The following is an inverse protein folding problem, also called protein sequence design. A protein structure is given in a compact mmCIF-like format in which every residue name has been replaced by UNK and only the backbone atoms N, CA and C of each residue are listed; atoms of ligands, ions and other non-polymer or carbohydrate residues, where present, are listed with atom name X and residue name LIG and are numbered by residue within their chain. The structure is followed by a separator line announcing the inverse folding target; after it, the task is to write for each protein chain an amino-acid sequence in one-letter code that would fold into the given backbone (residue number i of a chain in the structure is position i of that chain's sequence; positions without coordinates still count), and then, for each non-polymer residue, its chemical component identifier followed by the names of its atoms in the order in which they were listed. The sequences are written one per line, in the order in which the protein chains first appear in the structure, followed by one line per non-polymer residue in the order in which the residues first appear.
data_IF_994810966456
#
_entry.id   IF_994810966456
#
_cell.length_a   1.000
_cell.length_b   1.000
_cell.length_c   1.000
_cell.angle_alpha   90.00
_cell.angle_beta   90.00
_cell.angle_gamma   90.00
#
_symmetry.space_group_name_H-M   'P 1'
#
loop_
_entity.id
_entity.type
_entity.pdbx_description
1 polymer ?
#
# COMPACT_ATOMS: atom_id res chain seq x y z
N UNK A 1 -10.69 22.01 1.83
CA UNK A 1 -9.73 21.62 2.13
C UNK A 1 -8.56 22.21 1.27
N UNK A 2 -7.97 22.95 1.64
CA UNK A 2 -6.45 23.44 0.82
C UNK A 2 -5.43 22.47 0.53
N UNK A 3 -5.46 22.01 -1.01
CA UNK A 3 -4.27 21.02 -1.30
C UNK A 3 -2.97 21.79 -1.79
N UNK A 4 -1.80 21.56 -1.08
CA UNK A 4 -0.57 21.76 -1.26
C UNK A 4 0.10 20.52 -1.48
N UNK A 5 1.01 20.97 -2.73
CA UNK A 5 1.99 19.74 -3.48
C UNK A 5 3.50 20.61 -3.19
N UNK A 6 4.18 19.96 -2.18
CA UNK A 6 5.68 20.04 -2.16
C UNK A 6 6.62 19.24 -3.06
N UNK A 7 7.15 19.76 -3.86
CA UNK A 7 7.98 19.78 -5.16
C UNK A 7 9.46 20.01 -4.81
N UNK A 8 10.37 19.00 -4.67
CA UNK A 8 11.61 19.15 -5.01
C UNK A 8 12.81 17.57 -4.62
N UNK A 9 14.02 17.98 -4.92
CA UNK A 9 15.26 16.72 -4.97
C UNK A 9 15.18 16.38 -3.33
N UNK A 10 15.99 15.20 -3.04
CA UNK A 10 16.53 14.67 -1.65
C UNK A 10 17.09 16.05 -1.63
N UNK A 11 17.22 16.23 -0.09
CA UNK A 11 18.16 16.99 0.52
C UNK A 11 17.43 18.46 0.79
N UNK A 12 16.19 19.34 0.12
CA UNK A 12 15.64 20.33 0.27
C UNK A 12 14.50 20.52 1.07
N UNK A 13 14.61 19.36 2.37
CA UNK A 13 13.94 20.43 3.29
C UNK A 13 12.49 19.99 3.30
N UNK A 14 11.94 18.95 2.17
CA UNK A 14 10.49 18.39 2.13
C UNK A 14 10.31 17.72 3.24
N UNK A 15 10.89 17.27 4.38
CA UNK A 15 9.91 16.58 5.31
C UNK A 15 10.56 17.56 6.60
N UNK A 16 11.52 18.52 6.68
CA UNK A 16 11.14 19.46 7.75
C UNK A 16 9.64 20.38 7.44
N UNK A 17 9.60 20.87 6.08
CA UNK A 17 8.06 21.47 5.67
C UNK A 17 7.00 20.91 5.99
N UNK A 18 7.36 19.54 6.03
CA UNK A 18 5.73 18.98 6.44
C UNK A 18 5.78 18.78 8.29
N UNK A 19 6.78 18.61 9.36
CA UNK A 19 7.08 18.98 10.09
C UNK A 19 6.64 20.49 10.64
N UNK A 20 6.81 21.39 9.89
CA UNK A 20 6.33 22.19 10.29
C UNK A 20 4.71 22.93 9.83
N UNK A 21 4.17 21.91 9.00
CA UNK A 21 3.36 22.22 8.87
C UNK A 21 2.27 21.06 9.93
N UNK A 22 2.50 20.22 10.39
CA UNK A 22 1.84 19.42 11.59
C UNK A 22 2.29 20.82 12.85
N UNK A 23 3.21 21.41 13.42
CA UNK A 23 3.24 22.24 14.30
C UNK A 23 2.21 23.72 13.86
N UNK A 24 2.00 23.90 12.95
CA UNK A 24 1.29 24.66 12.29
C UNK A 24 -0.18 24.75 12.65
N UNK A 25 -0.67 23.43 12.52
CA UNK A 25 -1.85 22.92 12.63
C UNK A 25 -2.01 22.50 14.02
N UNK A 26 -0.78 22.36 14.62
CA UNK A 26 -1.67 22.20 16.29
C UNK A 26 -1.62 23.42 16.74
N UNK A 27 -0.48 24.24 16.78
CA UNK A 27 -0.49 26.05 16.90
C UNK A 27 -1.85 26.53 16.57
N UNK A 28 -2.43 26.24 15.72
CA UNK A 28 -4.02 26.79 15.12
C UNK A 28 -5.38 25.65 15.99
N UNK A 29 -5.10 25.07 16.93
CA UNK A 29 -5.40 24.54 17.48
C UNK A 29 -6.38 23.02 17.38
N UNK A 30 -5.53 22.45 16.21
CA UNK A 30 -6.00 21.55 15.83
C UNK A 30 -5.45 20.17 16.92
N UNK A 31 -6.18 19.45 17.82
CA UNK A 31 -5.30 18.08 18.15
C UNK A 31 -4.68 17.20 17.59
N UNK A 32 -3.46 16.82 17.84
CA UNK A 32 -3.09 15.55 17.39
C UNK A 32 -3.62 14.98 16.68
N UNK A 33 -4.20 13.81 17.59
CA UNK A 33 -5.55 13.21 17.81
C UNK A 33 -6.56 13.10 16.09
N UNK A 34 -6.50 14.26 15.72
CA UNK A 34 -7.00 14.42 14.57
C UNK A 34 -5.73 14.77 13.35
N UNK A 35 -4.90 14.84 13.46
CA UNK A 35 -3.83 15.21 12.17
C UNK A 35 -3.56 13.80 12.02
N UNK A 36 -4.01 13.29 10.33
CA UNK A 36 -2.88 12.37 9.67
C UNK A 36 -1.42 13.11 9.44
N UNK A 37 -0.42 11.92 9.26
CA UNK A 37 0.65 11.92 8.80
C UNK A 37 0.49 10.42 7.59
N UNK A 38 0.80 10.05 6.84
CA UNK A 38 0.69 9.14 6.19
C UNK A 38 1.72 8.86 4.91
N UNK A 39 2.37 7.60 5.27
CA UNK A 39 4.05 7.57 4.38
C UNK A 39 3.74 6.17 3.53
N UNK A 40 4.44 5.76 2.68
CA UNK A 40 4.46 4.77 1.99
C UNK A 40 5.27 3.47 2.63
N UNK A 41 6.36 3.97 3.80
CA UNK A 41 7.31 3.41 4.33
C UNK A 41 7.22 3.29 6.02
N UNK A 42 6.74 1.96 6.43
CA UNK A 42 6.98 1.99 8.53
C UNK A 42 7.75 3.04 8.87
N UNK A 43 9.20 3.02 8.12
CA UNK A 43 10.20 3.85 9.06
C UNK A 43 10.39 5.44 8.41
N UNK A 44 9.20 6.15 7.68
CA UNK A 44 8.69 7.20 7.58
C UNK A 44 8.43 7.66 8.55
N UNK A 45 6.88 6.74 8.80
CA UNK A 45 5.71 7.14 9.04
C UNK A 45 6.34 7.35 11.04
N UNK A 46 7.11 6.25 11.32
CA UNK A 46 8.23 6.60 12.91
C UNK A 46 9.03 7.43 12.77
N UNK A 47 9.94 7.59 11.64
CA UNK A 47 10.62 9.13 12.22
C UNK A 47 9.73 10.32 12.10
N UNK A 48 8.52 10.74 11.06
CA UNK A 48 7.47 11.43 11.41
C UNK A 48 7.20 11.63 12.88
N UNK A 49 6.48 10.59 13.49
CA UNK A 49 6.17 10.57 14.69
C UNK A 49 7.21 10.85 15.88
N UNK A 50 8.29 10.10 15.65
CA UNK A 50 9.73 10.53 16.40
C UNK A 50 10.21 12.30 16.77
N UNK A 51 9.68 12.61 15.40
CA UNK A 51 10.02 14.07 15.50
C UNK A 51 9.31 14.98 16.04
N UNK A 52 8.27 14.66 15.75
CA UNK A 52 6.90 15.34 16.27
C UNK A 52 6.74 14.82 18.28
N UNK A 53 7.19 14.06 18.62
CA UNK A 53 7.26 13.30 20.00
C UNK A 53 8.60 14.37 20.87
N UNK A 54 9.84 14.37 19.83
CA UNK A 54 11.04 14.86 20.40
C UNK A 54 10.64 16.11 20.05
N UNK A 55 10.48 17.30 19.08
CA UNK A 55 9.75 18.75 18.93
C UNK A 55 9.25 19.40 19.69
N UNK A 56 8.40 18.27 20.02
CA UNK A 56 7.09 19.21 20.66
C UNK A 56 6.50 18.28 21.66
N UNK A 57 6.66 17.58 22.49
CA UNK A 57 6.71 16.72 23.58
C UNK A 57 5.08 16.03 23.12
N UNK A 58 4.87 15.73 22.11
CA UNK A 58 3.48 14.49 21.91
C UNK A 58 4.12 13.09 21.78
N UNK A 59 3.12 12.68 23.22
CA UNK A 59 3.23 11.10 23.12
C UNK A 59 2.41 10.30 21.89
N UNK A 60 3.42 9.68 21.50
CA UNK A 60 2.72 8.33 20.22
C UNK A 60 1.49 8.08 20.55
N UNK A 61 0.78 7.80 21.66
CA UNK A 61 -0.61 7.57 21.65
C UNK A 61 -1.28 8.73 21.26
N UNK A 62 -1.16 10.11 20.86
CA UNK A 62 -1.41 10.97 21.03
C UNK A 62 -1.59 11.76 19.12
N UNK A 63 -1.02 10.97 18.27
CA UNK A 63 -0.76 10.38 17.08
C UNK A 63 -1.19 9.21 16.06
N UNK A 64 -2.51 8.98 16.39
CA UNK A 64 -3.14 7.42 16.27
C UNK A 64 -2.62 7.66 14.83
N UNK A 65 -2.58 8.55 14.12
CA UNK A 65 -2.92 8.64 12.61
C UNK A 65 -1.58 9.01 11.56
N UNK A 66 -0.40 8.82 12.28
CA UNK A 66 0.99 8.85 12.19
C UNK A 66 1.54 7.26 11.57
N UNK A 67 1.05 6.85 10.00
CA UNK A 67 1.27 5.23 9.73
C UNK A 67 1.55 5.29 8.37
N UNK A 68 1.71 4.34 7.87
CA UNK A 68 1.32 4.05 6.41
C UNK A 68 0.13 4.06 5.95
N UNK A 69 -0.62 4.20 5.13
CA UNK A 69 -1.70 4.72 4.44
C UNK A 69 -2.15 3.08 4.38
N UNK A 70 -1.53 2.25 4.03
CA UNK A 70 -1.92 0.52 4.25
C UNK A 70 -2.26 0.12 5.90
N UNK A 71 -1.59 0.61 6.54
CA UNK A 71 -1.90 0.71 8.44
C UNK A 71 -2.86 1.32 8.78
N UNK A 72 -3.32 2.17 8.33
CA UNK A 72 -4.54 2.83 8.24
C UNK A 72 -5.98 2.24 7.54
N UNK A 73 -5.83 2.01 6.43
CA UNK A 73 -6.71 1.31 5.68
C UNK A 73 -7.22 -0.18 6.64
N UNK A 74 -6.10 -0.78 6.91
CA UNK A 74 -6.20 -1.82 7.32
C UNK A 74 -7.03 -1.91 8.89
N UNK A 75 -6.85 -0.89 9.81
CA UNK A 75 -7.19 -0.58 11.13
C UNK A 75 -8.87 0.10 10.49
N UNK A 76 -9.11 0.62 9.89
CA UNK A 76 -10.05 1.72 9.60
C UNK A 76 -10.90 0.06 8.35
N UNK A 77 -11.12 -0.67 7.72
CA UNK A 77 -11.33 -2.18 7.98
C UNK A 77 -11.49 -2.99 8.50
N UNK A 78 -11.45 -2.58 10.21
CA UNK A 78 -11.58 -3.99 10.85
C UNK A 78 -10.90 -5.06 10.51
N UNK A 79 -9.75 -5.29 9.09
CA UNK A 79 -8.98 -6.64 8.88
C UNK A 79 -8.35 -7.37 9.85
N UNK A 80 -8.57 -8.50 9.75
CA UNK A 80 -7.40 -9.59 10.80
C UNK A 80 -6.28 -9.74 9.53
N UNK A 81 -5.04 -10.19 10.35
CA UNK A 81 -3.98 -10.63 9.75
C UNK A 81 -3.91 -12.14 9.01
N UNK A 82 -4.67 -12.48 9.79
CA UNK A 82 -5.10 -13.81 8.73
C UNK A 82 -6.05 -13.75 7.73
N UNK A 83 -6.95 -12.81 7.06
CA UNK A 83 -7.70 -12.65 6.46
C UNK A 83 -6.83 -11.93 5.34
N UNK A 84 -4.96 -11.32 5.64
CA UNK A 84 -4.39 -11.02 4.47
C UNK A 84 -3.79 -12.14 3.39
N UNK A 85 -3.72 -12.09 2.27
CA UNK A 85 -3.25 -12.70 1.19
C UNK A 85 -2.04 -13.19 1.50
N UNK A 86 -1.55 -14.10 2.10
CA UNK A 86 -0.13 -13.81 2.06
C UNK A 86 0.51 -15.42 0.91
N UNK A 87 2.16 -15.89 1.08
CA UNK A 87 2.81 -16.76 0.42
C UNK A 87 1.66 -18.23 -0.13
N UNK A 88 1.86 -18.73 1.30
CA UNK A 88 1.25 -20.11 1.50
C UNK A 88 -0.62 -20.04 0.26
N UNK A 89 -1.05 -18.70 0.11
CA UNK A 89 -2.23 -18.35 -0.53
C UNK A 89 -1.82 -18.35 -2.01
N UNK A 90 -0.71 -17.76 -2.25
CA UNK A 90 -0.57 -17.33 -3.71
C UNK A 90 0.10 -18.79 -4.16
N UNK A 91 0.90 -19.48 -3.45
CA UNK A 91 1.22 -21.07 -3.90
C UNK A 91 -0.20 -21.91 -3.97
N UNK A 92 -1.45 -22.03 -3.40
CA UNK A 92 -2.19 -22.03 -3.34
C UNK A 92 -2.83 -21.98 -4.99
N UNK A 93 -2.85 -20.75 -5.03
CA UNK A 93 -3.42 -20.19 -6.04
C UNK A 93 -2.47 -21.14 -7.42
N UNK A 94 -1.56 -20.73 -7.08
CA UNK A 94 -0.43 -20.68 -8.56
C UNK A 94 -0.07 -22.49 -8.91
N UNK A 95 -0.43 -23.51 -7.69
CA UNK A 95 -0.63 -24.61 -7.62
C UNK A 95 -1.87 -25.11 -8.71
N UNK A 96 -3.55 -24.42 -8.11
CA UNK A 96 -4.57 -24.55 -9.10
C UNK A 96 -4.27 -24.47 -10.47
N UNK A 97 -3.54 -23.17 -11.19
CA UNK A 97 -3.84 -22.89 -12.64
C UNK A 97 -2.50 -23.40 -13.13
N UNK A 98 -1.36 -24.46 -12.04
CA UNK A 98 -0.38 -24.54 -12.94
C UNK A 98 0.84 -23.72 -13.05
N UNK A 99 0.73 -22.82 -12.41
CA UNK A 99 1.46 -21.38 -12.91
C UNK A 99 2.68 -21.12 -11.40
N UNK A 100 3.76 -21.38 -11.71
CA UNK A 100 5.02 -21.51 -9.90
C UNK A 100 4.72 -20.38 -9.81
N UNK A 101 4.76 -19.78 -8.33
CA UNK A 101 5.21 -18.77 -7.68
C UNK A 101 6.58 -19.26 -6.86
N UNK A 102 7.45 -18.40 -6.70
CA UNK A 102 8.97 -17.88 -5.95
C UNK A 102 8.68 -18.27 -4.40
N UNK A 103 9.74 -18.37 -3.90
CA UNK A 103 10.08 -18.65 -2.69
C UNK A 103 9.83 -16.71 -2.41
N UNK A 104 8.59 -16.52 -1.80
CA UNK A 104 8.15 -15.47 -1.94
C UNK A 104 8.72 -14.33 -0.61
N UNK A 105 8.67 -12.76 -1.24
CA UNK A 105 8.47 -11.95 -0.20
C UNK A 105 7.24 -11.21 -0.01
N UNK A 106 7.33 -11.61 1.33
CA UNK A 106 5.81 -10.87 1.62
C UNK A 106 4.94 -9.64 1.34
N UNK A 107 6.50 -8.69 1.23
CA UNK A 107 6.45 -7.60 0.84
C UNK A 107 7.13 -7.34 -0.63
N UNK A 108 5.88 -6.95 -1.92
CA UNK A 108 7.05 -6.38 -3.12
C UNK A 108 7.72 -5.16 -2.77
N UNK A 109 8.99 -4.99 -2.54
CA UNK A 109 10.04 -3.90 -2.68
C UNK A 109 10.44 -3.84 -3.89
N UNK A 110 11.08 -2.78 -4.44
CA UNK A 110 11.56 -2.80 -5.85
C UNK A 110 13.23 -3.32 -5.42
N UNK A 111 13.75 -3.40 -4.41
CA UNK A 111 14.61 -3.82 -3.97
C UNK A 111 15.43 -5.91 -4.51
N UNK A 112 14.20 -6.31 -4.72
CA UNK A 112 13.79 -7.93 -4.27
C UNK A 112 14.06 -8.44 -5.88
N UNK A 113 14.11 -7.28 -6.53
CA UNK A 113 13.89 -8.12 -8.48
C UNK A 113 15.46 -8.35 -8.83
N UNK A 114 16.85 -7.93 -7.73
CA UNK A 114 18.03 -8.52 -8.18
C UNK A 114 18.71 -9.53 -8.05
N UNK A 115 18.29 -10.54 -7.60
CA UNK A 115 19.46 -11.40 -7.22
C UNK A 115 18.56 -12.87 -7.59
N UNK A 116 17.31 -12.96 -7.66
CA UNK A 116 16.89 -14.13 -8.63
C UNK A 116 15.68 -13.84 -9.53
N UNK A 117 15.52 -13.59 -10.79
CA UNK A 117 14.33 -13.48 -11.15
C UNK A 117 13.02 -13.96 -11.21
N UNK A 118 11.93 -13.05 -11.31
CA UNK A 118 10.81 -13.32 -10.21
C UNK A 118 10.03 -14.33 -10.82
N UNK A 119 9.97 -15.26 -9.81
CA UNK A 119 8.80 -16.62 -10.80
C UNK A 119 7.79 -16.42 -11.43
N UNK A 120 7.68 -16.92 -13.26
CA UNK A 120 6.59 -16.68 -13.76
C UNK A 120 4.74 -15.93 -12.89
N UNK A 121 4.82 -16.56 -11.72
CA UNK A 121 3.29 -16.34 -11.04
C UNK A 121 3.56 -14.97 -10.55
N UNK A 122 4.71 -14.76 -10.05
CA UNK A 122 4.94 -13.29 -9.13
C UNK A 122 5.21 -12.26 -10.59
N UNK A 123 5.46 -12.52 -11.71
CA UNK A 123 5.61 -11.35 -12.22
C UNK A 123 4.08 -11.14 -12.80
N UNK A 124 3.48 -12.08 -13.18
CA UNK A 124 2.19 -12.18 -13.50
C UNK A 124 1.60 -11.40 -12.82
N UNK A 125 1.28 -11.09 -11.30
CA UNK A 125 0.67 -10.63 -10.36
C UNK A 125 1.31 -9.14 -9.85
N UNK A 126 2.69 -9.39 -10.34
CA UNK A 126 3.02 -7.82 -10.09
C UNK A 126 2.56 -6.44 -10.93
N UNK A 127 1.99 -7.20 -12.18
CA UNK A 127 1.56 -6.93 -13.62
C UNK A 127 0.28 -6.47 -12.81
N UNK A 128 -0.85 -7.55 -12.53
CA UNK A 128 -1.88 -7.26 -12.36
C UNK A 128 -2.11 -6.07 -11.18
N UNK A 129 -1.17 -5.88 -10.22
CA UNK A 129 -1.30 -5.17 -9.09
C UNK A 129 -0.87 -3.86 -9.46
N UNK A 130 0.35 -3.73 -10.47
CA UNK A 130 0.44 -2.61 -11.21
C UNK A 130 -0.94 -1.80 -12.17
N UNK A 131 -1.28 -2.55 -12.80
CA UNK A 131 -2.54 -2.63 -13.71
C UNK A 131 -3.83 -1.77 -12.55
N UNK A 132 -4.21 -2.61 -11.73
CA UNK A 132 -5.12 -2.10 -10.47
C UNK A 132 -4.02 -0.09 -9.49
N UNK A 133 -3.25 -0.44 -9.73
CA UNK A 133 -2.34 0.52 -8.92
C UNK A 133 -2.51 2.08 -10.25
N UNK A 134 -2.69 1.89 -10.95
CA UNK A 134 -2.57 2.58 -12.26
C UNK A 134 -4.08 2.90 -12.59
N UNK A 135 -5.31 2.33 -11.95
CA UNK A 135 -6.44 2.68 -12.59
C UNK A 135 -6.90 1.67 -13.74
N UNK A 136 -6.29 1.60 -14.71
CA UNK A 136 -6.18 0.46 -15.95
C UNK A 136 -6.66 -0.75 -15.95
N UNK A 137 -7.07 -1.22 -17.04
CA UNK A 137 -7.70 -2.46 -17.04
C UNK A 137 -6.11 -3.63 -17.70
N UNK A 138 -6.56 -4.85 -17.60
CA UNK A 138 -5.50 -6.25 -17.16
C UNK A 138 -5.01 -5.73 -19.00
N UNK A 139 -6.34 -6.14 -19.97
CA UNK A 139 -5.75 -6.09 -21.14
C UNK A 139 -4.93 -4.71 -21.54
N UNK A 140 -5.01 -3.44 -21.50
CA UNK A 140 -4.41 -2.03 -21.28
C UNK A 140 -3.17 -2.88 -20.58
N UNK A 141 -2.93 -2.65 -19.60
CA UNK A 141 -1.87 -3.51 -18.92
C UNK A 141 -0.84 -4.30 -19.89
N UNK A 142 -1.80 -5.32 -20.69
CA UNK A 142 -0.84 -6.71 -21.41
C UNK A 142 -0.44 -6.14 -22.52
N UNK A 143 -0.72 -5.33 -23.49
CA UNK A 143 -1.04 -4.12 -24.27
C UNK A 143 0.36 -3.56 -24.26
N UNK A 144 0.70 -3.17 -23.03
CA UNK A 144 2.03 -2.41 -22.51
C UNK A 144 3.23 -3.55 -22.27
N UNK A 145 3.12 -4.54 -22.58
CA UNK A 145 3.80 -5.60 -21.94
C UNK A 145 4.18 -6.35 -23.22
N UNK A 146 3.87 -6.12 -24.46
CA UNK A 146 4.00 -6.55 -25.50
C UNK A 146 5.62 -6.62 -25.99
N UNK A 147 6.86 -6.21 -25.06
CA UNK A 147 7.90 -6.80 -25.38
C UNK A 147 8.28 -7.66 -24.40
N UNK A 148 7.23 -8.44 -23.37
CA UNK A 148 7.75 -9.37 -21.75
C UNK A 148 7.34 -10.92 -22.54
N UNK A 149 6.74 -10.56 -24.08
CA UNK A 149 6.13 -12.33 -24.07
C UNK A 149 5.09 -12.91 -23.15
N UNK A 150 4.39 -11.69 -22.78
CA UNK A 150 3.52 -12.33 -21.50
C UNK A 150 2.35 -13.16 -22.23
N UNK A 151 1.58 -14.31 -21.94
CA UNK A 151 1.06 -15.25 -22.18
C UNK A 151 -0.37 -14.21 -21.52
N UNK A 152 -1.24 -14.23 -22.71
CA UNK A 152 -2.05 -13.29 -22.28
C UNK A 152 -3.28 -14.44 -21.50
N UNK A 153 -3.35 -15.58 -22.01
CA UNK A 153 -4.90 -16.35 -21.62
C UNK A 153 -4.04 -17.25 -20.22
N UNK A 154 -2.63 -17.29 -20.37
CA UNK A 154 -2.07 -17.75 -18.77
C UNK A 154 -2.66 -16.60 -17.44
N UNK A 155 -2.01 -15.28 -17.68
CA UNK A 155 -2.24 -14.20 -17.19
C UNK A 155 -3.63 -14.10 -16.62
N UNK A 156 -4.36 -14.07 -17.93
CA UNK A 156 -6.06 -14.33 -17.34
C UNK A 156 -6.23 -15.32 -16.28
N UNK A 157 -6.23 -16.75 -16.13
CA UNK A 157 -6.39 -17.76 -15.77
C UNK A 157 -5.62 -17.39 -13.97
N UNK A 158 -4.71 -16.97 -14.43
CA UNK A 158 -4.02 -16.78 -13.12
C UNK A 158 -4.60 -15.62 -12.22
N UNK A 159 -5.30 -14.44 -12.88
CA UNK A 159 -5.98 -13.55 -12.45
C UNK A 159 -7.15 -13.68 -11.97
N UNK A 160 -8.09 -14.77 -12.57
CA UNK A 160 -9.21 -15.55 -12.45
C UNK A 160 -8.95 -16.16 -11.22
N UNK A 161 -8.23 -17.13 -11.10
CA UNK A 161 -8.13 -17.93 -9.96
C UNK A 161 -7.57 -17.46 -8.53
N UNK A 162 -6.89 -16.17 -8.65
CA UNK A 162 -6.13 -15.53 -7.30
C UNK A 162 -7.37 -14.40 -7.16
N UNK A 163 -9.09 -13.67 -7.75
CA UNK A 163 -9.56 -13.20 -7.02
C UNK A 163 -11.06 -14.10 -6.75
N UNK A 164 -10.99 -15.17 -7.47
CA UNK A 164 -11.96 -16.46 -6.86
C UNK A 164 -11.53 -16.80 -5.88
N UNK A 165 -9.99 -17.45 -5.38
CA UNK A 165 -9.85 -17.56 -3.99
C UNK A 165 -9.96 -16.99 -2.79
N UNK A 166 -9.65 -15.80 -3.45
CA UNK A 166 -10.15 -14.17 -2.14
C UNK A 166 -11.62 -14.34 -1.90
N UNK A 167 -12.33 -14.06 -3.02
CA UNK A 167 -13.72 -14.60 -2.72
C UNK A 167 -14.53 -15.45 -1.62
N UNK A 168 -13.67 -16.68 -2.40
CA UNK A 168 -14.32 -17.77 -1.51
C UNK A 168 -13.52 -17.82 -0.40
N UNK A 169 -12.65 -17.74 0.02
CA UNK A 169 -11.22 -17.49 1.33
C UNK A 169 -11.95 -16.38 2.35
N UNK A 170 -12.70 -15.51 1.98
CA UNK A 170 -12.45 -14.15 2.57
C UNK A 170 -11.36 -13.78 2.48
N UNK A 171 -10.56 -13.47 1.91
CA UNK A 171 -9.33 -13.04 1.93
C UNK A 171 -9.33 -11.65 1.45
N UNK A 172 -7.98 -10.70 1.45
CA UNK A 172 -8.20 -9.37 0.41
C UNK A 172 -6.45 -9.09 0.39
N UNK A 173 -6.43 -8.15 -0.70
CA UNK A 173 -4.72 -7.85 -0.46
C UNK A 173 -4.47 -6.47 -0.11
N UNK A 174 -3.87 -5.61 -0.51
CA UNK A 174 -3.33 -4.63 -0.06
C UNK A 174 -3.88 -3.57 -1.34
N UNK A 175 -3.96 -3.84 -2.16
CA UNK A 175 -4.78 -3.00 -3.08
C UNK A 175 -6.26 -2.89 -2.95
N UNK A 176 -6.76 -4.20 -2.14
CA UNK A 176 -8.40 -4.49 -1.76
C UNK A 176 -8.50 -3.45 -0.81
N UNK A 177 -7.68 -3.65 0.24
CA UNK A 177 -7.67 -2.60 1.66
C UNK A 177 -8.01 -1.08 0.94
N UNK A 178 -6.87 -0.59 0.17
CA UNK A 178 -6.94 0.97 -0.35
C UNK A 178 -8.50 0.87 -0.90
N UNK A 179 -8.96 0.58 -1.83
CA UNK A 179 -9.85 0.43 -2.25
C UNK A 179 -11.32 -0.05 -2.17
N UNK A 180 -11.30 -0.57 -0.67
CA UNK A 180 -12.25 -0.64 -0.06
C UNK A 180 -12.41 0.80 1.08
N UNK A 181 -10.79 1.08 1.30
CA UNK A 181 -10.93 2.29 2.54
C UNK A 181 -11.52 3.50 1.61
N UNK A 182 -11.50 3.40 0.40
CA UNK A 182 -11.76 4.68 -0.34
C UNK A 182 -13.70 4.96 -0.56
N UNK A 183 -13.94 3.54 -0.95
CA UNK A 183 -14.86 3.45 -1.20
C UNK A 183 -15.82 3.30 -0.36
N UNK A 184 -16.01 3.13 1.04
CA UNK A 184 -16.64 2.71 2.10
C UNK A 184 -16.31 3.85 2.86
N UNK A 185 -16.30 5.15 2.61
CA UNK A 185 -15.52 5.93 3.43
C UNK A 185 -15.36 5.60 5.19
N UNK A 186 -14.60 5.28 4.95
CA UNK A 186 -14.14 4.28 6.62
C UNK A 186 -12.91 5.23 6.94
N UNK A 187 -12.41 6.62 6.40
CA UNK A 187 -11.43 7.99 6.82
C UNK A 187 -12.01 7.86 8.13
N UNK A 188 -11.14 7.92 9.15
CA UNK A 188 -11.51 8.76 10.07
C UNK A 188 -11.41 10.10 10.21
N UNK A 189 -12.19 10.65 11.42
CA UNK A 189 -12.45 12.04 11.34
C UNK A 189 -11.23 12.93 11.55
N UNK A 190 -10.28 13.57 10.18
CA UNK A 190 -9.48 14.22 11.03
C UNK A 190 -10.06 14.83 9.96
N UNK A 191 -9.08 16.28 10.72
CA UNK A 191 -8.82 17.93 10.17
C UNK A 191 -7.76 18.31 9.41
N UNK A 192 -6.64 17.29 9.67
CA UNK A 192 -5.38 17.77 8.94
C UNK A 192 -4.74 16.47 8.46
N UNK A 193 -4.36 16.49 6.76
CA UNK A 193 -3.34 15.53 6.05
C UNK A 193 -2.13 15.93 5.44
#
# INVERSE_FOLDING_TARGET
MMHETILGPPGTGKTQTNSNKIRDCIEQGIPPERIACVSFTRKAAQESRDRVSRDWGIEERDMPYFQTLHSMAFRAGGYRSDEVIGLKDMKEVGQEVGIPFGRGHSSFTESDFDTLGPSKGDFYMSQYHLARSKCIDLEEMHRQLADYNVNWSELKRLVRAYENYKSVRGKIDFTDMIENFVQSDLCPDIDAL
#
